data_IF_700842575291
#
_entry.id   IF_700842575291
#
_cell.length_a   1.000
_cell.length_b   1.000
_cell.length_c   1.000
_cell.angle_alpha   90.00
_cell.angle_beta   90.00
_cell.angle_gamma   90.00
#
_symmetry.space_group_name_H-M   'P 1'
#
loop_
_entity.id
_entity.type
_entity.pdbx_description
1 polymer ?
#
# COMPACT_ATOMS: atom_id res chain seq x y z
N UNK A 1 60.25 23.65 -10.19
CA UNK A 1 61.44 22.86 -10.93
C UNK A 1 62.10 22.08 -9.71
N UNK A 2 62.47 21.00 -10.21
CA UNK A 2 61.98 20.10 -11.67
C UNK A 2 61.01 18.97 -11.62
N UNK A 3 60.14 18.64 -12.48
CA UNK A 3 60.33 18.26 -13.81
C UNK A 3 61.48 17.51 -13.47
N UNK A 4 61.31 15.89 -13.71
CA UNK A 4 61.76 15.02 -14.50
C UNK A 4 61.00 14.32 -16.08
N UNK A 5 61.62 14.38 -16.65
CA UNK A 5 60.45 13.85 -18.04
C UNK A 5 61.26 12.22 -18.51
N UNK A 6 59.46 11.60 -19.01
CA UNK A 6 60.14 10.50 -20.15
C UNK A 6 61.29 9.64 -20.31
N UNK A 7 61.01 8.25 -20.03
CA UNK A 7 61.75 7.42 -21.28
C UNK A 7 60.09 6.78 -22.40
N UNK A 8 60.79 6.80 -23.78
CA UNK A 8 60.15 6.05 -24.35
C UNK A 8 60.94 4.99 -24.91
N UNK A 9 60.48 3.66 -25.05
CA UNK A 9 61.11 2.71 -25.91
C UNK A 9 60.31 2.22 -26.44
N UNK A 10 60.35 2.26 -27.86
CA UNK A 10 59.47 1.70 -29.42
C UNK A 10 60.02 0.04 -29.48
N UNK A 11 59.57 -0.90 -29.51
CA UNK A 11 59.72 -2.26 -30.38
C UNK A 11 58.86 -2.67 -31.01
N UNK A 12 59.21 -3.05 -32.07
CA UNK A 12 57.84 -3.44 -33.36
C UNK A 12 58.80 -4.72 -33.92
N UNK A 13 57.66 -5.68 -34.07
CA UNK A 13 57.54 -7.03 -34.91
C UNK A 13 58.02 -7.82 -34.14
N UNK A 14 56.97 -8.91 -33.95
CA UNK A 14 55.90 -9.46 -34.95
C UNK A 14 55.21 -11.09 -34.71
N UNK A 15 54.16 -10.90 -35.32
CA UNK A 15 53.06 -11.83 -35.10
C UNK A 15 53.57 -13.70 -34.56
N UNK A 16 53.30 -14.06 -33.65
CA UNK A 16 52.52 -15.25 -33.72
C UNK A 16 51.25 -15.23 -32.91
N UNK A 17 49.88 -16.07 -33.90
CA UNK A 17 48.53 -16.52 -33.63
C UNK A 17 48.52 -16.80 -31.75
N UNK A 18 47.51 -16.27 -31.49
CA UNK A 18 46.43 -16.78 -30.53
C UNK A 18 45.22 -16.51 -30.90
N UNK A 19 44.37 -17.39 -30.97
CA UNK A 19 42.90 -17.51 -31.58
C UNK A 19 42.50 -16.78 -30.10
N UNK A 20 41.43 -15.86 -30.09
CA UNK A 20 40.77 -14.50 -29.61
C UNK A 20 39.40 -15.94 -29.53
N UNK A 21 39.24 -16.49 -28.20
CA UNK A 21 38.12 -17.04 -28.11
C UNK A 21 37.06 -15.73 -28.38
N UNK A 22 35.75 -16.13 -29.33
CA UNK A 22 35.13 -15.43 -29.20
C UNK A 22 34.28 -15.23 -28.17
N UNK A 23 33.85 -14.48 -27.60
CA UNK A 23 32.71 -13.62 -26.30
C UNK A 23 31.33 -14.58 -27.09
N UNK A 24 30.89 -15.53 -26.38
CA UNK A 24 29.29 -15.77 -26.36
C UNK A 24 28.56 -15.07 -26.47
N UNK A 25 28.15 -14.64 -27.52
CA UNK A 25 27.10 -13.63 -27.63
C UNK A 25 25.88 -14.39 -27.12
N UNK A 26 25.02 -14.00 -26.12
CA UNK A 26 23.90 -15.02 -25.94
C UNK A 26 23.09 -15.30 -26.80
N UNK A 27 22.98 -16.17 -27.79
CA UNK A 27 21.80 -16.60 -28.81
C UNK A 27 20.62 -16.56 -28.21
N UNK A 28 19.92 -15.57 -28.46
CA UNK A 28 18.74 -15.34 -28.32
C UNK A 28 17.83 -16.46 -28.71
N UNK A 29 16.82 -17.39 -28.38
CA UNK A 29 16.28 -18.15 -28.42
C UNK A 29 15.26 -18.29 -29.49
N UNK A 30 15.60 -18.79 -30.68
CA UNK A 30 14.16 -18.66 -31.76
C UNK A 30 12.87 -18.73 -31.26
N UNK A 31 12.21 -17.74 -31.04
CA UNK A 31 11.07 -17.41 -31.26
C UNK A 31 9.77 -17.86 -31.92
N UNK A 32 9.37 -18.80 -31.44
CA UNK A 32 7.73 -19.21 -32.31
C UNK A 32 6.62 -18.64 -31.64
N UNK A 33 5.55 -17.77 -32.94
CA UNK A 33 4.47 -17.34 -32.48
C UNK A 33 3.55 -18.44 -32.03
N UNK A 34 3.70 -19.29 -32.73
CA UNK A 34 2.91 -20.41 -32.51
C UNK A 34 2.42 -21.34 -31.08
N UNK A 35 3.59 -21.01 -30.19
CA UNK A 35 3.11 -21.52 -29.32
C UNK A 35 1.92 -21.11 -28.35
N UNK A 36 0.83 -21.73 -27.70
CA UNK A 36 -0.11 -21.10 -27.26
C UNK A 36 0.49 -21.16 -25.77
N UNK A 37 -0.48 -19.88 -25.00
CA UNK A 37 -0.60 -19.40 -24.08
C UNK A 37 -0.09 -20.38 -22.48
N UNK A 38 0.19 -20.26 -21.99
CA UNK A 38 -0.10 -21.47 -20.76
C UNK A 38 -1.29 -21.30 -19.95
N UNK A 39 -1.26 -22.78 -19.45
CA UNK A 39 -3.04 -22.98 -18.89
C UNK A 39 -2.75 -23.37 -17.61
N UNK A 40 -1.69 -24.54 -17.24
CA UNK A 40 -1.04 -24.59 -16.06
C UNK A 40 -0.05 -24.50 -15.43
N UNK A 41 0.79 -25.15 -14.27
CA UNK A 41 1.52 -24.87 -13.93
C UNK A 41 2.80 -25.66 -14.93
N UNK A 42 2.82 -26.65 -15.31
CA UNK A 42 3.55 -27.66 -15.63
C UNK A 42 3.73 -27.28 -17.37
N UNK A 43 3.14 -26.02 -17.93
CA UNK A 43 3.13 -25.24 -18.94
C UNK A 43 3.83 -24.09 -18.65
N UNK A 44 3.95 -23.87 -17.37
CA UNK A 44 4.56 -22.55 -17.08
C UNK A 44 5.73 -23.10 -16.96
N UNK A 45 6.35 -23.87 -15.85
CA UNK A 45 7.68 -24.46 -15.84
C UNK A 45 8.43 -24.72 -17.10
N UNK A 46 7.82 -24.85 -18.26
CA UNK A 46 8.69 -24.65 -19.96
C UNK A 46 9.49 -23.77 -19.94
N UNK A 47 8.97 -22.60 -19.31
CA UNK A 47 9.35 -21.93 -19.68
C UNK A 47 10.47 -20.87 -18.81
N UNK A 48 10.58 -21.65 -18.05
CA UNK A 48 11.59 -21.15 -16.31
C UNK A 48 12.89 -20.44 -16.94
N UNK A 49 12.63 -19.25 -15.85
CA UNK A 49 13.95 -18.66 -16.82
C UNK A 49 14.67 -17.86 -15.00
N UNK A 50 15.98 -18.18 -14.58
CA UNK A 50 16.53 -18.22 -13.55
C UNK A 50 17.04 -16.60 -13.42
N UNK A 51 16.19 -16.16 -12.25
CA UNK A 51 17.04 -14.54 -12.13
C UNK A 51 17.81 -14.58 -10.89
N UNK A 52 18.51 -13.22 -10.88
CA UNK A 52 19.18 -13.11 -9.86
C UNK A 52 19.23 -11.54 -9.33
N UNK A 53 19.31 -11.13 -8.09
CA UNK A 53 19.16 -9.80 -7.90
C UNK A 53 19.92 -8.92 -8.26
N UNK A 54 19.59 -7.80 -8.64
CA UNK A 54 21.32 -6.67 -9.12
C UNK A 54 21.50 -5.85 -7.52
N UNK A 55 22.62 -5.91 -7.44
CA UNK A 55 23.31 -5.13 -6.46
C UNK A 55 23.46 -3.62 -6.90
N UNK A 56 23.39 -3.89 -7.86
CA UNK A 56 23.85 -2.00 -8.46
C UNK A 56 23.07 -1.42 -8.70
N UNK A 57 21.54 -1.94 -8.58
CA UNK A 57 20.61 -1.39 -9.12
C UNK A 57 19.67 -1.51 -7.15
N UNK A 58 19.82 -2.15 -6.38
CA UNK A 58 19.10 -2.26 -5.03
C UNK A 58 19.55 -1.13 -4.44
N UNK A 59 17.94 -0.63 -3.82
CA UNK A 59 17.97 0.58 -2.88
C UNK A 59 19.12 0.54 -1.92
N UNK A 60 19.39 1.06 -1.24
CA UNK A 60 20.28 0.98 -0.13
C UNK A 60 19.78 0.14 1.07
N UNK A 61 18.54 0.33 1.47
CA UNK A 61 17.72 -0.43 2.23
C UNK A 61 17.46 -1.67 2.11
N UNK A 62 17.54 -2.12 1.44
CA UNK A 62 17.42 -3.80 0.50
C UNK A 62 18.84 -4.37 0.70
N UNK A 63 18.39 -5.63 1.31
CA UNK A 63 20.01 -6.92 1.76
C UNK A 63 19.88 -8.14 0.53
N UNK A 64 20.30 -7.87 -0.05
CA UNK A 64 20.70 -9.31 -1.01
C UNK A 64 21.46 -10.52 -0.30
N UNK A 65 20.58 -11.09 -0.07
CA UNK A 65 21.14 -12.57 0.54
C UNK A 65 21.32 -13.97 -0.36
N UNK A 66 21.46 -15.03 0.17
CA UNK A 66 21.32 -16.37 -0.34
C UNK A 66 21.78 -16.47 -1.90
N UNK A 67 23.10 -16.08 -1.99
CA UNK A 67 23.79 -15.42 -3.41
C UNK A 67 23.19 -15.21 -4.48
N UNK A 68 22.34 -14.15 -4.15
CA UNK A 68 21.72 -13.25 -5.29
C UNK A 68 20.09 -13.40 -4.91
N UNK A 69 19.45 -14.47 -4.52
CA UNK A 69 18.17 -14.97 -4.80
C UNK A 69 17.14 -14.18 -4.31
N UNK A 70 17.35 -13.94 -3.31
CA UNK A 70 16.81 -12.93 -1.47
C UNK A 70 16.58 -11.83 -1.31
N UNK A 71 16.00 -11.31 -1.61
CA UNK A 71 16.19 -9.27 -0.63
C UNK A 71 15.31 -9.71 0.62
N UNK A 72 15.73 -8.71 1.48
CA UNK A 72 14.79 -8.37 2.82
C UNK A 72 15.63 -6.96 2.90
N UNK A 73 14.09 -6.33 2.84
CA UNK A 73 14.03 -4.72 4.07
C UNK A 73 14.29 -5.63 5.46
N UNK A 74 15.16 -5.04 5.92
CA UNK A 74 16.19 -5.32 7.59
C UNK A 74 15.09 -4.54 8.37
N UNK A 75 15.91 -3.59 9.22
CA UNK A 75 15.44 -2.16 9.38
C UNK A 75 15.66 -0.71 8.87
N UNK A 76 15.12 0.38 8.89
CA UNK A 76 14.97 1.17 8.79
C UNK A 76 16.18 2.26 9.19
N UNK A 77 16.84 1.96 10.16
CA UNK A 77 17.97 1.99 11.32
C UNK A 77 19.10 1.67 10.61
N UNK A 78 19.41 0.61 9.16
CA UNK A 78 20.03 0.01 9.21
C UNK A 78 20.43 0.07 7.84
N UNK A 79 21.66 0.85 7.05
CA UNK A 79 21.46 0.62 5.55
C UNK A 79 22.70 -0.16 5.27
N UNK A 80 22.53 -0.65 4.02
CA UNK A 80 23.62 -1.83 3.62
C UNK A 80 24.89 -1.00 2.98
N UNK A 81 25.88 -1.19 3.25
CA UNK A 81 26.82 -0.31 3.22
C UNK A 81 27.72 -0.22 1.61
N UNK A 82 26.70 -0.33 0.80
CA UNK A 82 26.74 -0.16 -0.84
C UNK A 82 27.18 1.24 -1.14
N UNK A 83 28.31 1.26 -2.37
CA UNK A 83 28.60 2.12 -2.91
C UNK A 83 27.30 2.98 -3.45
N UNK A 84 27.09 4.19 -3.68
CA UNK A 84 26.13 4.98 -4.80
C UNK A 84 26.71 4.41 -5.70
N UNK A 85 25.69 4.54 -6.83
CA UNK A 85 25.51 4.86 -8.13
C UNK A 85 24.38 5.15 -8.76
N UNK A 86 24.86 5.50 -10.21
CA UNK A 86 23.56 5.99 -11.16
C UNK A 86 22.53 5.37 -10.99
N UNK A 87 22.44 3.52 -11.00
CA UNK A 87 22.10 2.67 -11.60
C UNK A 87 20.92 2.38 -10.47
N UNK A 88 21.42 2.72 -9.40
CA UNK A 88 20.54 2.56 -7.90
C UNK A 88 19.08 3.28 -7.59
N UNK A 89 18.28 2.32 -6.98
CA UNK A 89 17.38 3.21 -6.53
C UNK A 89 17.15 4.16 -5.63
N UNK A 90 17.07 5.24 -5.85
CA UNK A 90 17.64 6.59 -4.82
C UNK A 90 16.13 6.75 -3.77
N UNK A 91 15.33 6.17 -4.29
CA UNK A 91 14.23 6.77 -3.06
C UNK A 91 13.14 5.43 -2.71
N UNK A 92 12.72 4.40 -3.87
CA UNK A 92 12.16 3.72 -3.78
C UNK A 92 12.39 2.55 -3.12
N UNK A 93 12.46 1.20 -2.19
CA UNK A 93 13.16 0.37 -1.52
C UNK A 93 12.48 -1.06 -2.85
N UNK A 94 13.67 -0.50 -4.05
CA UNK A 94 13.08 -1.90 -4.73
C UNK A 94 14.75 -2.39 -5.87
N UNK A 95 14.60 -3.06 -6.35
CA UNK A 95 15.72 -3.99 -7.05
C UNK A 95 15.04 -4.58 -8.15
N UNK A 96 15.83 -4.31 -9.22
CA UNK A 96 16.12 -5.45 -10.23
C UNK A 96 16.61 -6.53 -10.38
N UNK A 97 16.28 -7.36 -11.10
CA UNK A 97 17.22 -8.79 -11.65
C UNK A 97 18.05 -8.30 -12.88
N UNK A 98 19.56 -8.76 -12.68
CA UNK A 98 20.49 -8.74 -13.49
C UNK A 98 20.52 -9.37 -14.95
N UNK A 99 19.35 -10.02 -15.11
CA UNK A 99 18.88 -10.87 -16.48
C UNK A 99 18.06 -9.62 -17.15
N UNK A 100 18.10 -9.47 -18.12
CA UNK A 100 16.99 -9.14 -19.12
C UNK A 100 16.07 -9.84 -19.79
N UNK A 101 15.01 -9.48 -20.26
CA UNK A 101 14.01 -10.58 -21.24
C UNK A 101 13.81 -10.14 -22.40
N UNK A 102 14.65 -10.40 -23.29
CA UNK A 102 14.19 -9.43 -25.17
C UNK A 102 14.42 -10.83 -25.86
N UNK A 103 13.18 -10.77 -26.84
CA UNK A 103 13.07 -12.15 -27.49
C UNK A 103 12.84 -13.02 -27.59
N UNK A 104 12.54 -13.46 -25.88
CA UNK A 104 11.63 -14.68 -25.56
C UNK A 104 10.60 -14.77 -24.95
N UNK A 105 10.45 -16.26 -24.40
CA UNK A 105 9.08 -15.72 -22.85
C UNK A 105 10.17 -16.67 -22.03
N UNK A 106 9.85 -15.58 -20.51
CA UNK A 106 9.99 -16.00 -19.29
C UNK A 106 8.94 -16.16 -18.22
N UNK A 107 9.44 -17.39 -17.42
CA UNK A 107 8.41 -18.09 -16.52
C UNK A 107 9.33 -17.34 -15.10
N UNK A 108 8.91 -16.77 -13.88
CA UNK A 108 9.68 -17.48 -12.83
C UNK A 108 8.96 -17.55 -11.70
N UNK A 109 8.83 -18.02 -10.10
CA UNK A 109 8.39 -17.77 -9.25
C UNK A 109 9.09 -17.41 -8.36
N UNK A 110 7.95 -16.18 -7.06
CA UNK A 110 8.68 -15.16 -5.98
C UNK A 110 7.97 -15.42 -5.02
N UNK A 111 8.79 -16.38 -4.02
CA UNK A 111 8.22 -16.87 -2.80
C UNK A 111 8.02 -15.11 -2.23
N UNK A 112 6.92 -14.69 -1.16
CA UNK A 112 7.66 -13.38 -0.54
C UNK A 112 6.41 -13.54 0.71
N UNK A 113 6.85 -12.91 1.66
CA UNK A 113 6.31 -11.96 2.93
C UNK A 113 6.17 -10.56 3.42
N UNK A 114 4.88 -10.38 3.84
CA UNK A 114 5.23 -8.94 4.42
C UNK A 114 4.62 -8.01 2.78
N UNK A 115 4.67 -6.49 2.75
CA UNK A 115 4.41 -6.19 1.36
C UNK A 115 5.57 -6.05 0.42
N UNK A 116 5.34 -6.95 -0.83
CA UNK A 116 5.65 -7.02 -1.86
C UNK A 116 5.17 -6.78 -3.24
N UNK A 117 5.59 -6.13 -4.16
CA UNK A 117 5.16 -5.69 -5.39
C UNK A 117 6.17 -6.37 -6.29
N UNK A 118 5.63 -7.21 -6.97
CA UNK A 118 6.59 -8.48 -8.13
C UNK A 118 5.86 -7.79 -9.40
N UNK A 119 7.08 -7.05 -10.18
CA UNK A 119 7.16 -6.92 -11.32
C UNK A 119 7.72 -7.12 -12.77
N UNK A 120 7.90 -6.11 -13.72
CA UNK A 120 8.50 -6.04 -14.61
C UNK A 120 8.44 -4.56 -15.37
N UNK A 121 9.90 -4.54 -15.50
CA UNK A 121 10.52 -2.68 -16.28
C UNK A 121 11.18 -2.86 -17.34
N UNK A 122 10.54 -2.24 -17.93
CA UNK A 122 11.87 -1.58 -19.04
C UNK A 122 13.23 -1.60 -18.22
N UNK A 123 14.41 -2.03 -18.74
CA UNK A 123 15.78 -1.20 -18.27
C UNK A 123 16.06 0.60 -18.31
N UNK A 124 15.19 0.91 -18.97
CA UNK A 124 15.40 2.40 -19.10
C UNK A 124 14.46 3.13 -17.52
N UNK A 125 13.70 2.37 -17.45
CA UNK A 125 12.28 2.77 -16.59
C UNK A 125 13.74 3.90 -15.12
N UNK A 126 12.71 4.70 -14.68
CA UNK A 126 13.51 5.84 -13.89
C UNK A 126 13.69 5.23 -12.67
N UNK A 127 15.46 5.78 -12.04
CA UNK A 127 15.40 4.97 -10.53
C UNK A 127 15.36 6.50 -9.80
N UNK A 128 15.72 7.66 -9.71
CA UNK A 128 16.06 8.79 -9.24
C UNK A 128 14.68 9.51 -9.03
N UNK A 129 14.54 10.36 -8.50
CA UNK A 129 13.32 11.77 -8.41
C UNK A 129 13.66 12.56 -9.65
N UNK A 130 14.91 12.65 -9.77
CA UNK A 130 14.91 13.92 -11.35
C UNK A 130 14.02 12.76 -12.48
N UNK A 131 13.68 11.53 -12.27
CA UNK A 131 13.03 10.48 -13.46
C UNK A 131 11.34 10.71 -13.14
N UNK A 132 11.06 11.33 -12.00
CA UNK A 132 9.66 11.25 -12.08
C UNK A 132 9.33 10.13 -10.99
N UNK A 133 8.10 8.96 -11.00
CA UNK A 133 7.92 8.44 -10.13
C UNK A 133 8.49 7.31 -10.46
N UNK A 134 9.31 6.31 -9.91
CA UNK A 134 10.20 5.37 -9.76
C UNK A 134 9.54 3.92 -9.61
N UNK A 135 8.73 3.67 -8.83
CA UNK A 135 8.08 2.60 -8.33
C UNK A 135 7.10 1.76 -9.74
N UNK A 136 7.54 0.49 -9.04
CA UNK A 136 6.81 -0.71 -10.29
C UNK A 136 5.54 -0.53 -10.34
N UNK A 137 4.82 0.02 -11.47
CA UNK A 137 3.66 0.49 -12.05
C UNK A 137 3.44 1.43 -11.57
N UNK A 138 4.09 2.24 -11.26
CA UNK A 138 3.67 3.83 -11.18
C UNK A 138 3.77 4.82 -12.42
N UNK A 139 4.93 4.45 -12.96
CA UNK A 139 5.20 4.64 -14.71
C UNK A 139 4.95 3.72 -15.67
N UNK A 140 5.11 4.75 -16.89
CA UNK A 140 4.73 3.63 -18.35
C UNK A 140 5.58 2.52 -18.51
N UNK A 141 6.92 2.59 -18.23
CA UNK A 141 7.86 1.92 -18.44
C UNK A 141 8.05 0.78 -17.23
N UNK A 142 6.72 0.25 -16.42
CA UNK A 142 6.93 -0.80 -15.50
C UNK A 142 5.37 -1.30 -15.25
N UNK A 143 5.34 -2.33 -14.66
CA UNK A 143 4.35 -3.03 -14.23
C UNK A 143 4.30 -4.28 -13.11
N UNK A 144 3.01 -3.49 -11.82
CA UNK A 144 3.95 -4.22 -10.89
C UNK A 144 2.39 -5.03 -10.29
N UNK A 145 2.53 -6.61 -9.57
CA UNK A 145 1.20 -6.97 -8.91
C UNK A 145 1.95 -7.23 -7.27
N UNK A 146 1.14 -6.92 -6.34
CA UNK A 146 1.19 -7.25 -5.01
C UNK A 146 0.26 -7.67 -4.04
N UNK A 147 0.39 -7.70 -2.71
CA UNK A 147 -0.77 -7.97 -1.72
C UNK A 147 -0.78 -6.61 -0.97
N UNK A 148 -1.63 -6.22 -0.64
CA UNK A 148 -2.00 -4.80 0.25
C UNK A 148 -2.64 -5.24 1.55
N UNK A 149 -2.69 -6.90 2.28
CA UNK A 149 -2.95 -6.99 3.13
C UNK A 149 -4.63 -7.02 2.99
N UNK A 150 -5.90 -6.74 2.15
CA UNK A 150 -7.07 -7.43 1.58
C UNK A 150 -6.91 -8.21 0.39
N UNK A 151 -6.63 -7.43 -0.68
CA UNK A 151 -6.41 -8.29 -1.67
C UNK A 151 -5.96 -7.45 -2.72
N UNK A 152 -5.41 -8.17 -3.79
CA UNK A 152 -4.00 -8.07 -4.91
C UNK A 152 -4.28 -6.91 -5.64
N UNK A 153 -3.44 -6.32 -5.66
CA UNK A 153 -3.57 -4.96 -6.72
C UNK A 153 -2.20 -4.87 -7.46
N UNK A 154 -3.17 -4.31 -9.06
CA UNK A 154 -2.20 -4.53 -9.99
C UNK A 154 -1.96 -2.44 -10.50
N UNK A 155 -0.35 -2.57 -10.61
CA UNK A 155 -0.25 -1.13 -11.01
C UNK A 155 0.50 -1.00 -12.35
N UNK A 156 0.27 0.04 -12.69
CA UNK A 156 0.69 0.08 -14.45
C UNK A 156 -0.09 1.81 -14.61
N UNK A 157 0.97 2.84 -15.05
CA UNK A 157 0.72 4.11 -15.63
C UNK A 157 0.31 5.18 -14.47
N UNK A 158 0.54 4.85 -12.95
CA UNK A 158 -0.02 5.37 -11.93
C UNK A 158 -1.28 4.64 -11.65
N UNK A 159 -1.61 3.89 -12.53
CA UNK A 159 -3.40 2.94 -12.23
C UNK A 159 -3.30 2.30 -11.04
N UNK A 160 -4.24 1.95 -10.33
CA UNK A 160 -4.40 1.10 -9.36
C UNK A 160 -5.65 0.67 -9.85
N UNK A 161 -5.65 -0.94 -9.69
CA UNK A 161 -6.71 -1.78 -10.21
C UNK A 161 -6.87 -3.44 -9.10
N UNK A 162 -7.93 -3.07 -8.03
CA UNK A 162 -8.00 -4.00 -7.42
C UNK A 162 -8.61 -5.50 -7.45
N UNK A 163 -8.10 -6.40 -7.17
CA UNK A 163 -8.45 -7.77 -7.33
C UNK A 163 -8.87 -8.43 -6.66
N UNK A 164 -10.31 -8.36 -5.95
CA UNK A 164 -11.04 -9.25 -5.05
C UNK A 164 -11.35 -10.59 -5.05
N UNK A 165 -11.22 -10.99 -4.05
CA UNK A 165 -11.89 -12.66 -4.04
C UNK A 165 -10.77 -13.84 -4.19
N UNK A 166 -9.67 -13.06 -3.94
CA UNK A 166 -8.72 -13.57 -4.28
C UNK A 166 -7.80 -14.49 -2.85
N UNK A 167 -7.64 -15.19 -2.12
CA UNK A 167 -7.29 -15.68 -0.95
C UNK A 167 -5.19 -15.01 -1.12
N UNK A 168 -4.90 -14.72 0.21
CA UNK A 168 -3.38 -14.59 -0.19
C UNK A 168 -2.67 -15.87 0.12
N UNK A 169 -1.77 -15.93 -1.06
CA UNK A 169 -0.90 -16.66 -1.74
C UNK A 169 0.44 -16.10 -1.10
N UNK A 170 1.39 -16.85 -1.06
CA UNK A 170 2.86 -17.04 -0.17
C UNK A 170 3.78 -16.93 -1.87
N UNK A 171 3.75 -17.37 -2.91
CA UNK A 171 4.14 -17.44 -4.28
C UNK A 171 3.15 -16.90 -5.14
N UNK A 172 3.93 -15.80 -5.80
CA UNK A 172 3.56 -15.74 -7.20
C UNK A 172 4.52 -15.97 -8.33
N UNK A 173 4.02 -16.25 -9.14
CA UNK A 173 4.55 -16.69 -10.68
C UNK A 173 4.31 -15.17 -11.60
N UNK A 174 5.18 -15.62 -12.44
CA UNK A 174 5.23 -14.20 -13.86
C UNK A 174 5.80 -14.82 -14.76
N UNK A 175 5.03 -14.96 -15.71
CA UNK A 175 4.84 -15.31 -17.14
C UNK A 175 5.17 -13.96 -17.84
N UNK A 176 6.26 -13.60 -18.69
CA UNK A 176 6.12 -12.59 -19.84
C UNK A 176 6.79 -13.72 -21.10
N UNK A 177 5.58 -13.12 -22.10
CA UNK A 177 5.75 -13.08 -23.27
C UNK A 177 6.12 -11.52 -23.93
N UNK A 178 6.86 -11.23 -24.26
CA UNK A 178 7.97 -10.18 -24.72
C UNK A 178 7.91 -10.21 -26.15
N UNK A 179 7.69 -10.83 -27.05
CA UNK A 179 7.49 -10.72 -28.04
C UNK A 179 5.60 -10.20 -28.59
N UNK A 180 4.91 -10.98 -27.77
CA UNK A 180 3.34 -10.97 -27.88
C UNK A 180 2.91 -9.67 -27.15
N UNK A 181 3.84 -9.30 -25.98
CA UNK A 181 3.52 -8.39 -25.28
C UNK A 181 2.47 -8.40 -23.97
N UNK A 182 2.72 -10.00 -23.66
CA UNK A 182 2.05 -10.63 -22.44
C UNK A 182 2.44 -10.61 -21.46
N UNK A 183 2.12 -10.05 -20.33
CA UNK A 183 2.31 -10.29 -18.92
C UNK A 183 0.93 -10.88 -17.96
N UNK A 184 1.77 -11.55 -17.45
CA UNK A 184 0.36 -12.75 -16.81
C UNK A 184 1.13 -13.36 -15.32
N UNK A 185 0.09 -12.50 -14.30
CA UNK A 185 0.70 -12.88 -12.85
C UNK A 185 -0.16 -14.33 -13.00
N UNK A 186 0.12 -15.38 -11.63
CA UNK A 186 -0.37 -16.16 -11.34
C UNK A 186 0.20 -16.53 -9.58
N UNK A 187 -1.03 -16.56 -8.93
CA UNK A 187 -0.86 -17.41 -7.50
C UNK A 187 -0.66 -18.57 -7.53
N UNK A 188 0.15 -18.80 -7.06
CA UNK A 188 1.54 -20.31 -6.52
C UNK A 188 0.76 -21.05 -5.52
N UNK A 189 -0.01 -22.21 -5.86
CA UNK A 189 -0.20 -22.99 -4.98
C UNK A 189 0.65 -23.88 -4.35
N UNK A 190 1.41 -24.01 -3.35
CA UNK A 190 2.42 -25.50 -3.06
C UNK A 190 1.43 -26.80 -2.57
N UNK A 191 1.20 -27.16 -3.39
CA UNK A 191 0.84 -28.98 -2.93
C UNK A 191 1.11 -29.83 -2.16
N UNK A 192 1.42 -29.66 -1.16
CA UNK A 192 2.01 -30.41 0.07
C UNK A 192 1.69 -31.69 -0.57
N UNK A 193 2.46 -32.88 -0.83
CA UNK A 193 2.41 -34.21 -1.53
C UNK A 193 0.92 -34.71 -0.63
N UNK A 194 0.36 -34.97 -0.94
CA UNK A 194 -1.10 -36.07 -0.32
C UNK A 194 -2.49 -35.46 -0.82
N UNK A 195 -2.54 -34.19 -1.22
CA UNK A 195 -4.23 -33.52 -1.69
C UNK A 195 -4.08 -33.39 -3.20
N UNK A 196 -4.93 -34.11 -4.17
CA UNK A 196 -4.85 -33.21 -5.28
C UNK A 196 -5.95 -32.51 -5.51
N UNK A 197 -5.39 -31.25 -5.88
CA UNK A 197 -6.41 -29.28 -5.89
C UNK A 197 -6.19 -28.98 -7.37
N UNK A 198 -7.38 -28.68 -7.87
CA UNK A 198 -7.74 -28.10 -9.27
C UNK A 198 -7.66 -27.17 -9.09
N UNK A 199 -7.16 -26.27 -10.52
CA UNK A 199 -7.13 -25.31 -10.75
C UNK A 199 -6.41 -24.13 -10.55
N UNK A 200 -5.37 -23.37 -10.84
CA UNK A 200 -4.94 -22.20 -10.89
C UNK A 200 -5.37 -21.07 -11.75
N UNK A 201 -6.16 -20.43 -10.39
CA UNK A 201 -6.44 -18.92 -11.39
C UNK A 201 -5.97 -17.96 -12.14
N UNK A 202 -5.72 -17.22 -13.59
CA UNK A 202 -4.89 -16.71 -14.28
C UNK A 202 -5.98 -15.53 -14.12
N UNK A 203 -5.05 -14.59 -14.24
CA UNK A 203 -4.73 -12.86 -13.90
C UNK A 203 -4.24 -12.34 -14.75
N UNK A 204 -5.05 -11.66 -16.18
CA UNK A 204 -5.17 -11.00 -16.81
C UNK A 204 -5.19 -9.31 -16.65
N UNK A 205 -3.57 -8.73 -17.42
CA UNK A 205 -3.98 -7.16 -17.55
C UNK A 205 -4.21 -6.30 -18.69
N UNK A 206 -5.01 -5.40 -19.07
CA UNK A 206 -5.17 -5.38 -20.34
C UNK A 206 -4.08 -4.41 -20.66
N UNK A 207 -3.31 -4.93 -22.63
CA UNK A 207 -2.43 -3.93 -22.93
C UNK A 207 -3.46 -3.46 -24.61
N UNK A 208 -2.59 -2.45 -24.60
CA UNK A 208 -3.11 -1.68 -25.51
C UNK A 208 -2.98 -1.66 -26.92
N UNK A 209 -4.09 -1.95 -27.54
CA UNK A 209 -4.27 -1.62 -29.36
C UNK A 209 -4.20 -3.00 -29.39
N UNK A 210 -5.42 -3.85 -30.45
CA UNK A 210 -6.34 -3.84 -31.13
C UNK A 210 -7.67 -4.73 -30.53
N UNK A 211 -8.75 -4.41 -31.78
CA UNK A 211 -10.01 -4.66 -30.89
C UNK A 211 -10.41 -6.25 -31.37
N UNK A 212 -11.63 -6.37 -30.64
CA UNK A 212 -12.18 -7.24 -30.52
C UNK A 212 -11.91 -8.95 -29.87
N UNK A 213 -12.49 -9.64 -28.80
CA UNK A 213 -13.73 -10.59 -29.54
C UNK A 213 -14.71 -10.91 -27.96
N UNK A 214 -16.34 -9.44 -28.32
CA UNK A 214 -17.87 -10.47 -28.34
C UNK A 214 -17.82 -11.41 -26.95
N UNK A 215 -18.67 -11.26 -25.96
CA UNK A 215 -19.77 -12.36 -25.39
C UNK A 215 -20.84 -12.49 -26.14
N UNK A 216 -21.61 -13.18 -27.04
CA UNK A 216 -22.48 -13.57 -27.49
C UNK A 216 -23.48 -14.05 -26.70
N UNK A 217 -24.60 -13.25 -26.26
CA UNK A 217 -25.64 -13.93 -25.54
C UNK A 217 -27.11 -13.58 -26.71
N UNK A 218 -27.53 -14.81 -27.38
CA UNK A 218 -28.38 -15.35 -28.41
C UNK A 218 -29.81 -15.01 -26.96
N UNK A 219 -30.59 -13.54 -27.74
CA UNK A 219 -32.17 -13.31 -26.86
C UNK A 219 -32.95 -12.82 -28.11
N UNK A 220 -34.04 -13.69 -28.60
CA UNK A 220 -34.69 -13.26 -29.76
C UNK A 220 -35.59 -12.00 -29.19
N UNK A 221 -35.63 -11.29 -30.54
CA UNK A 221 -36.23 -10.00 -30.84
C UNK A 221 -37.54 -10.23 -30.48
N UNK A 222 -38.52 -9.36 -29.95
CA UNK A 222 -39.83 -8.98 -29.06
C UNK A 222 -39.89 -7.42 -29.08
N UNK A 223 -39.89 -6.45 -29.83
CA UNK A 223 -39.80 -5.22 -29.75
C UNK A 223 -41.77 -5.20 -28.72
N UNK A 224 -41.38 -3.84 -27.21
CA UNK A 224 -42.21 -3.35 -27.45
C UNK A 224 -41.82 -2.19 -26.65
N UNK A 225 -41.77 -0.46 -26.96
CA UNK A 225 -41.62 0.40 -26.13
C UNK A 225 -42.60 0.68 -24.88
N UNK A 226 -42.18 0.62 -23.42
CA UNK A 226 -42.93 1.85 -22.62
C UNK A 226 -42.30 1.92 -21.68
N UNK A 227 -42.37 3.54 -21.46
CA UNK A 227 -41.82 4.20 -20.09
C UNK A 227 -42.29 3.86 -19.21
N UNK A 228 -41.23 3.87 -18.40
CA UNK A 228 -41.90 3.86 -16.90
C UNK A 228 -40.39 4.28 -15.69
N UNK A 229 -40.48 5.50 -14.87
CA UNK A 229 -40.03 6.09 -13.92
C UNK A 229 -39.60 4.88 -13.06
N UNK A 230 -38.54 4.52 -12.12
CA UNK A 230 -38.11 4.29 -10.68
C UNK A 230 -37.04 4.01 -10.39
N UNK A 231 -36.44 5.45 -10.32
CA UNK A 231 -35.78 5.83 -9.07
C UNK A 231 -35.74 4.74 -7.92
N UNK A 232 -35.28 3.49 -7.93
CA UNK A 232 -34.76 2.53 -6.58
C UNK A 232 -33.72 3.13 -5.79
N UNK A 233 -34.00 4.27 -5.02
CA UNK A 233 -32.78 3.91 -4.02
C UNK A 233 -32.52 3.15 -3.01
N UNK A 234 -31.89 2.87 -2.72
CA UNK A 234 -31.44 1.57 -1.57
C UNK A 234 -31.85 2.54 -0.59
N UNK A 235 -32.68 2.53 0.39
CA UNK A 235 -32.89 3.22 1.40
C UNK A 235 -31.51 2.62 2.76
N UNK A 236 -30.71 3.09 2.89
CA UNK A 236 -29.64 2.81 4.28
C UNK A 236 -30.58 3.06 4.78
N UNK A 237 -30.79 1.95 6.12
CA UNK A 237 -31.27 1.68 7.57
C UNK A 237 -30.92 2.73 8.39
N UNK A 238 -31.24 3.75 8.04
CA UNK A 238 -30.65 4.80 9.59
C UNK A 238 -31.14 4.64 10.67
N UNK A 239 -31.00 4.25 11.40
CA UNK A 239 -31.86 4.60 12.72
C UNK A 239 -31.73 5.96 13.13
N UNK A 240 -33.13 6.07 13.43
CA UNK A 240 -33.53 7.35 14.29
C UNK A 240 -32.63 7.76 15.24
N UNK A 241 -31.82 9.07 14.94
CA UNK A 241 -31.70 9.67 16.21
C UNK A 241 -32.67 9.93 17.76
N UNK A 242 -32.10 9.76 18.75
CA UNK A 242 -33.08 10.09 20.03
C UNK A 242 -31.99 11.01 20.50
N UNK A 243 -32.85 12.46 20.76
CA UNK A 243 -32.28 13.30 21.64
C UNK A 243 -32.12 13.34 22.89
N UNK A 244 -31.57 13.83 23.65
CA UNK A 244 -30.91 13.55 25.26
C UNK A 244 -31.59 12.05 26.28
N UNK A 245 -30.35 11.28 25.54
CA UNK A 245 -30.22 10.14 25.87
C UNK A 245 -29.27 10.76 27.08
N UNK A 246 -28.92 10.05 28.17
CA UNK A 246 -27.83 9.85 28.60
C UNK A 246 -26.26 9.51 28.44
N UNK A 247 -24.95 10.12 28.85
CA UNK A 247 -24.33 9.96 27.90
C UNK A 247 -23.66 8.41 28.84
N UNK A 248 -23.20 7.87 27.79
CA UNK A 248 -22.42 6.73 28.59
C UNK A 248 -21.33 6.92 29.91
N UNK A 249 -21.48 5.95 30.43
CA UNK A 249 -20.47 6.38 31.25
C UNK A 249 -19.47 5.39 31.62
N UNK A 250 -19.70 3.79 31.38
CA UNK A 250 -19.08 2.39 31.40
C UNK A 250 -18.96 2.04 29.72
N UNK A 251 -17.88 1.05 29.62
CA UNK A 251 -17.24 0.32 27.85
C UNK A 251 -18.58 -0.63 27.80
N UNK A 252 -19.42 -0.86 28.41
CA UNK A 252 -20.90 -1.71 28.32
C UNK A 252 -21.76 -0.69 27.41
N UNK A 253 -21.83 0.24 28.43
CA UNK A 253 -22.75 1.22 27.28
C UNK A 253 -22.07 1.85 25.80
N UNK A 254 -21.10 2.08 26.22
CA UNK A 254 -20.16 2.85 24.92
C UNK A 254 -20.17 1.82 23.96
N UNK A 255 -19.97 0.70 23.97
CA UNK A 255 -20.38 -0.55 22.67
C UNK A 255 -21.58 -1.02 22.09
N UNK A 256 -22.58 -0.26 22.60
CA UNK A 256 -23.76 0.03 22.20
C UNK A 256 -23.93 0.79 21.00
N UNK A 257 -22.67 1.75 20.76
CA UNK A 257 -22.75 2.78 19.51
C UNK A 257 -21.45 2.52 19.38
N UNK A 258 -21.03 1.11 19.23
CA UNK A 258 -19.99 0.72 17.97
C UNK A 258 -20.09 0.69 16.86
N UNK A 259 -18.71 1.52 16.16
CA UNK A 259 -18.90 1.41 14.96
C UNK A 259 -17.68 0.55 13.96
N UNK A 260 -18.04 -0.11 13.24
CA UNK A 260 -17.04 -1.10 12.86
C UNK A 260 -16.06 -0.03 11.50
N UNK A 261 -14.80 0.56 11.49
CA UNK A 261 -14.24 1.53 10.98
C UNK A 261 -13.02 0.79 9.97
N UNK A 262 -13.09 1.00 8.56
CA UNK A 262 -11.99 1.03 7.81
C UNK A 262 -10.83 1.90 7.74
N UNK A 263 -9.74 1.84 7.39
CA UNK A 263 -9.36 2.97 7.09
C UNK A 263 -8.77 3.14 5.16
N UNK A 264 -9.45 4.40 5.25
CA UNK A 264 -9.55 4.76 3.64
C UNK A 264 -7.76 5.33 3.18
N UNK A 265 -7.70 4.15 1.83
CA UNK A 265 -5.73 4.28 1.62
C UNK A 265 -6.25 5.05 0.51
N UNK A 266 -7.17 6.18 0.10
CA UNK A 266 -7.46 7.04 -1.17
C UNK A 266 -7.21 8.96 -0.34
N UNK A 267 -7.05 8.28 0.75
CA UNK A 267 -6.84 9.75 1.60
C UNK A 267 -5.51 9.48 2.33
N UNK A 268 -4.81 8.13 2.53
CA UNK A 268 -3.53 7.77 3.18
C UNK A 268 -2.39 8.93 2.83
N UNK A 269 -1.62 9.79 3.99
CA UNK A 269 -0.76 10.27 3.57
C UNK A 269 0.69 9.32 2.63
N UNK A 270 1.21 9.70 1.86
CA UNK A 270 2.08 8.80 1.20
C UNK A 270 2.88 8.27 2.28
N UNK A 271 3.42 9.00 3.61
CA UNK A 271 4.15 8.23 4.28
C UNK A 271 3.96 7.11 4.97
N UNK A 272 2.42 6.34 4.84
CA UNK A 272 1.75 5.99 5.70
C UNK A 272 1.38 5.27 5.23
N UNK A 273 1.41 3.38 5.67
CA UNK A 273 1.16 2.18 5.28
C UNK A 273 -0.22 1.26 5.97
N UNK A 274 -0.77 1.29 5.62
CA UNK A 274 -1.92 0.77 5.64
C UNK A 274 -2.18 -1.13 5.59
N UNK A 275 -2.14 -2.00 6.42
CA UNK A 275 -2.18 -3.35 6.38
C UNK A 275 -3.53 -3.75 7.56
N UNK A 276 -3.24 -5.39 7.38
CA UNK A 276 -4.29 -6.12 8.08
C UNK A 276 -5.85 -5.45 7.46
N UNK A 277 -6.32 -6.04 6.30
CA UNK A 277 -7.37 -5.61 5.39
C UNK A 277 -7.82 -4.58 6.09
N UNK A 278 -7.19 -3.00 5.80
CA UNK A 278 -7.63 -1.91 6.56
C UNK A 278 -7.64 -1.45 7.93
N UNK A 279 -7.64 -2.54 8.79
CA UNK A 279 -7.66 -1.88 10.35
C UNK A 279 -6.29 -1.39 10.98
N UNK A 280 -5.25 -1.29 10.17
CA UNK A 280 -4.08 -1.36 10.61
C UNK A 280 -3.27 -0.19 9.68
N UNK A 281 -2.74 0.71 10.39
CA UNK A 281 -2.05 1.64 9.81
C UNK A 281 -0.64 2.09 10.36
N UNK A 282 0.45 2.25 9.74
CA UNK A 282 1.62 2.74 10.36
C UNK A 282 2.94 3.82 10.00
N UNK A 283 3.53 4.43 10.53
CA UNK A 283 4.47 5.05 9.71
C UNK A 283 6.06 4.87 9.95
N UNK A 284 6.69 4.36 9.10
CA UNK A 284 7.71 3.43 9.51
C UNK A 284 9.12 4.69 9.80
N UNK A 285 9.09 5.38 8.87
CA UNK A 285 10.64 6.10 8.47
C UNK A 285 9.99 7.39 7.48
N UNK A 286 10.74 8.40 7.34
CA UNK A 286 11.35 9.35 6.36
C UNK A 286 10.52 8.58 4.67
N UNK A 287 10.45 7.41 4.37
CA UNK A 287 10.08 7.03 3.58
C UNK A 287 8.52 7.17 2.52
N UNK A 288 8.36 7.31 1.85
CA UNK A 288 6.86 7.35 1.03
C UNK A 288 6.18 6.00 0.45
N UNK A 289 5.52 5.19 0.79
CA UNK A 289 4.80 4.59 0.54
C UNK A 289 4.52 4.71 -1.04
N UNK A 290 4.79 3.69 -2.25
CA UNK A 290 4.80 3.75 -3.15
C UNK A 290 3.23 3.86 -3.94
N UNK A 291 2.36 4.72 -3.25
CA UNK A 291 0.88 4.78 -3.84
C UNK A 291 0.96 6.32 -4.36
N UNK A 292 -0.31 6.17 -5.70
CA UNK A 292 -0.38 7.07 -6.49
C UNK A 292 -1.10 8.63 -5.84
N UNK A 293 -0.51 9.50 -6.14
CA UNK A 293 -0.73 10.79 -5.87
C UNK A 293 -2.65 10.60 -6.01
N UNK A 294 -3.65 11.85 -5.30
CA UNK A 294 -4.79 11.88 -5.82
C UNK A 294 -5.57 12.92 -5.10
N UNK A 295 -6.57 13.70 -5.16
CA UNK A 295 -7.20 14.61 -4.76
C UNK A 295 -7.24 14.72 -3.21
N UNK A 296 -7.67 13.44 -2.90
CA UNK A 296 -7.94 13.36 -1.94
C UNK A 296 -7.32 12.71 -0.42
N UNK A 297 -6.16 12.62 -1.29
CA UNK A 297 -5.13 12.36 -0.46
C UNK A 297 -3.86 13.54 0.67
N UNK A 298 -4.01 13.56 1.72
CA UNK A 298 -3.05 14.37 2.78
C UNK A 298 -1.68 14.46 2.10
N UNK A 299 -1.59 15.56 1.75
CA UNK A 299 0.07 16.04 0.88
C UNK A 299 0.79 15.85 2.11
N UNK A 300 0.99 17.14 3.62
CA UNK A 300 2.21 16.80 3.92
C UNK A 300 2.03 16.10 5.12
N UNK A 301 0.56 16.43 5.80
CA UNK A 301 0.46 15.91 7.37
C UNK A 301 0.58 14.13 7.19
N UNK A 302 1.43 13.19 8.03
CA UNK A 302 1.31 11.56 7.76
C UNK A 302 0.23 11.08 8.43
N UNK A 303 -1.64 11.73 7.48
CA UNK A 303 -2.39 11.59 7.82
C UNK A 303 -3.76 10.38 7.33
N UNK A 304 -4.28 9.68 7.96
CA UNK A 304 -5.48 9.19 7.29
C UNK A 304 -6.74 9.39 7.77
N UNK A 305 -7.76 9.48 7.05
CA UNK A 305 -9.12 9.19 7.62
C UNK A 305 -9.86 7.78 7.25
N UNK A 306 -10.76 7.28 7.87
CA UNK A 306 -11.58 5.90 7.48
C UNK A 306 -12.54 6.56 6.92
N UNK A 307 -13.18 5.39 5.91
CA UNK A 307 -13.95 5.42 4.96
C UNK A 307 -15.22 5.93 5.31
N UNK A 308 -15.94 5.33 6.94
CA UNK A 308 -17.03 5.81 7.68
C UNK A 308 -17.51 6.89 7.99
N UNK A 309 -18.67 7.63 7.57
CA UNK A 309 -18.57 8.84 8.63
C UNK A 309 -19.69 9.04 9.59
N UNK A 310 -19.31 9.39 10.44
CA UNK A 310 -20.53 10.21 11.70
C UNK A 310 -21.58 11.03 11.16
N UNK A 311 -22.79 11.14 10.83
CA UNK A 311 -24.03 12.26 10.68
C UNK A 311 -25.12 11.26 11.54
N UNK A 312 -25.85 12.26 11.94
CA UNK A 312 -27.06 12.31 12.66
C UNK A 312 -26.90 11.16 13.50
N UNK A 313 -25.95 10.61 13.94
CA UNK A 313 -25.84 9.14 15.25
C UNK A 313 -24.83 9.37 16.15
N UNK A 314 -24.73 8.51 17.32
CA UNK A 314 -23.52 8.54 17.86
C UNK A 314 -22.78 7.25 17.06
N UNK A 315 -21.72 7.54 17.89
CA UNK A 315 -20.53 6.34 17.01
C UNK A 315 -19.38 6.22 18.25
N UNK A 316 -19.06 5.02 18.66
CA UNK A 316 -17.86 4.71 19.34
C UNK A 316 -17.05 3.55 18.65
N UNK A 317 -15.90 3.51 18.65
CA UNK A 317 -14.64 2.61 18.48
C UNK A 317 -13.61 3.18 19.36
N UNK A 318 -12.88 1.64 19.31
CA UNK A 318 -11.60 1.76 20.16
C UNK A 318 -10.08 1.69 19.01
N UNK A 319 -8.77 2.12 19.07
CA UNK A 319 -7.72 2.43 18.88
C UNK A 319 -6.66 2.11 19.34
N UNK A 320 -6.15 0.47 19.71
CA UNK A 320 -4.73 0.36 19.74
C UNK A 320 -3.88 1.13 19.15
N UNK A 321 -2.40 1.72 20.07
CA UNK A 321 -1.42 2.48 19.32
C UNK A 321 -0.14 2.43 19.63
N UNK A 322 0.67 2.64 19.03
CA UNK A 322 1.87 2.71 19.45
C UNK A 322 3.00 4.16 19.12
N UNK A 323 3.82 4.39 19.86
CA UNK A 323 4.67 5.82 19.17
C UNK A 323 3.68 7.33 19.34
N UNK A 324 3.97 7.83 18.58
CA UNK A 324 3.58 9.51 18.58
C UNK A 324 1.98 9.32 17.74
N UNK A 325 1.04 9.34 18.06
CA UNK A 325 -0.27 9.37 17.29
C UNK A 325 -1.27 10.29 18.27
N UNK A 326 -1.79 11.04 16.85
CA UNK A 326 -3.07 11.78 17.55
C UNK A 326 -4.38 10.79 16.53
N UNK A 327 -5.21 10.84 17.46
CA UNK A 327 -6.70 10.25 17.34
C UNK A 327 -7.80 10.85 17.35
N UNK A 328 -8.32 11.26 16.32
CA UNK A 328 -10.10 11.73 16.51
C UNK A 328 -10.34 11.70 15.03
N UNK A 329 -11.28 12.91 15.02
CA UNK A 329 -12.55 12.96 14.09
C UNK A 329 -11.61 14.86 13.12
N UNK A 330 -12.36 14.88 11.78
CA UNK A 330 -12.43 15.41 10.87
C UNK A 330 -13.57 16.21 10.46
N UNK A 331 -14.18 17.29 9.98
CA UNK A 331 -14.82 17.10 9.03
C UNK A 331 -14.53 16.69 7.73
N UNK A 332 -15.81 16.05 6.90
CA UNK A 332 -15.19 15.13 5.70
C UNK A 332 -14.71 16.31 5.00
N UNK A 333 -14.83 17.79 4.52
CA UNK A 333 -14.58 18.70 3.89
C UNK A 333 -13.01 19.18 4.31
N UNK A 334 -12.70 18.88 5.51
CA UNK A 334 -11.70 19.15 5.69
C UNK A 334 -10.41 19.29 4.93
N UNK A 335 -9.45 20.81 4.73
CA UNK A 335 -8.55 20.52 3.94
C UNK A 335 -7.47 19.66 4.10
N UNK A 336 -6.88 19.04 2.91
CA UNK A 336 -6.11 17.99 2.48
C UNK A 336 -4.88 18.37 1.73
N UNK A 337 -5.08 19.78 1.58
CA UNK A 337 -3.67 19.92 0.29
C UNK A 337 -3.14 21.11 1.04
N UNK A 338 -1.77 21.89 0.26
CA UNK A 338 -0.64 22.65 0.98
C UNK A 338 -1.56 23.96 0.75
N UNK A 339 -2.68 24.36 -0.01
CA UNK A 339 -3.10 25.59 -0.25
C UNK A 339 -4.34 25.60 0.45
N UNK A 340 -4.40 24.23 1.30
CA UNK A 340 -6.04 24.54 2.46
C UNK A 340 -5.41 25.08 3.80
N UNK A 341 -4.19 25.31 3.82
CA UNK A 341 -3.42 25.74 5.56
C UNK A 341 -3.30 24.17 6.15
N UNK A 342 -3.02 24.38 7.56
CA UNK A 342 -2.52 23.34 8.40
C UNK A 342 -3.61 22.15 8.02
N UNK A 343 -3.28 20.90 7.99
CA UNK A 343 -4.16 20.06 7.72
C UNK A 343 -4.04 18.87 8.69
N UNK A 344 -3.18 18.91 9.68
CA UNK A 344 -2.76 18.33 11.03
C UNK A 344 -4.62 17.59 11.72
N UNK A 345 -4.94 16.56 12.23
CA UNK A 345 -5.74 16.80 12.98
C UNK A 345 -5.79 17.51 13.85
N UNK A 346 -6.49 18.45 14.97
CA UNK A 346 -6.99 19.15 15.78
C UNK A 346 -5.87 20.55 15.74
N UNK A 347 -5.12 20.98 14.02
CA UNK A 347 -4.51 21.94 13.89
C UNK A 347 -5.53 23.28 13.37
N UNK A 348 -6.32 22.77 13.02
CA UNK A 348 -7.62 23.35 12.25
C UNK A 348 -8.71 23.50 13.09
N UNK A 349 -10.07 24.62 12.68
CA UNK A 349 -11.10 24.70 13.15
C UNK A 349 -12.42 23.46 12.77
N UNK A 350 -11.77 22.58 11.91
CA UNK A 350 -12.38 21.49 11.26
C UNK A 350 -12.14 20.30 11.51
N UNK A 351 -11.11 19.40 12.81
CA UNK A 351 -10.93 19.09 13.60
C UNK A 351 -10.27 18.99 14.95
N UNK A 352 -10.69 17.54 15.38
CA UNK A 352 -9.79 17.61 16.83
C UNK A 352 -9.44 16.24 17.45
N UNK A 353 -8.37 15.79 17.79
CA UNK A 353 -8.19 14.92 18.24
C UNK A 353 -7.39 14.73 19.71
N UNK A 354 -6.88 13.77 19.88
CA UNK A 354 -6.17 13.29 21.48
C UNK A 354 -4.67 12.84 21.17
N UNK A 355 -4.22 13.02 21.51
CA UNK A 355 -2.14 12.95 21.00
C UNK A 355 -1.66 12.52 22.41
N UNK A 356 -0.66 11.31 22.35
CA UNK A 356 0.20 11.35 23.27
C UNK A 356 1.50 11.35 22.62
N UNK A 357 1.89 12.55 23.38
CA UNK A 357 3.36 13.02 23.35
C UNK A 357 4.39 12.22 23.46
N UNK A 358 4.77 11.15 23.68
CA UNK A 358 5.16 10.54 25.20
C UNK A 358 5.61 10.54 26.12
N UNK A 359 4.83 11.65 27.07
CA UNK A 359 4.97 11.86 28.32
C UNK A 359 3.97 12.34 28.80
N UNK A 360 3.05 12.61 28.25
CA UNK A 360 1.95 13.09 28.36
C UNK A 360 0.37 12.97 27.39
N UNK A 361 -0.76 13.20 27.69
CA UNK A 361 -1.92 13.35 26.94
C UNK A 361 -1.84 14.68 26.61
N UNK A 362 -2.14 15.53 25.18
CA UNK A 362 -2.71 16.38 25.12
C UNK A 362 -3.74 16.65 24.03
N UNK A 363 -4.42 17.39 24.42
CA UNK A 363 -6.25 17.77 23.44
C UNK A 363 -5.71 18.78 22.67
N UNK A 364 -5.98 18.70 21.22
CA UNK A 364 -5.56 19.57 20.24
C UNK A 364 -6.89 19.65 19.26
N UNK A 365 -7.46 21.54 19.42
CA UNK A 365 -8.20 21.76 18.34
C UNK A 365 -7.41 23.03 18.28
N UNK A 366 -8.15 23.85 16.97
CA UNK A 366 -7.57 25.11 16.10
C UNK A 366 -5.98 25.26 16.68
N UNK A 367 -4.71 24.76 16.16
CA UNK A 367 -3.74 24.61 16.41
C UNK A 367 -3.49 24.74 17.69
N UNK A 368 -3.94 24.71 18.83
CA UNK A 368 -3.70 25.20 20.52
C UNK A 368 -3.88 23.37 20.88
N UNK A 369 -2.71 23.08 21.09
CA UNK A 369 -2.65 22.05 22.15
C UNK A 369 -2.82 22.43 23.86
N UNK A 370 -3.10 21.40 24.88
CA UNK A 370 -3.27 21.03 25.96
C UNK A 370 -2.93 20.39 26.60
N UNK A 371 -2.00 20.42 27.18
CA UNK A 371 -1.34 19.04 28.27
C UNK A 371 -2.47 18.68 29.36
N UNK A 372 -2.89 17.73 29.30
CA UNK A 372 -3.51 16.85 30.40
C UNK A 372 -2.35 15.55 31.37
N UNK A 373 -2.68 16.43 32.28
CA UNK A 373 -1.83 16.12 33.73
C UNK A 373 -2.11 14.52 34.40
N UNK A 374 -1.27 14.16 34.78
CA UNK A 374 -1.57 12.98 36.04
C UNK A 374 -2.23 11.80 35.16
N UNK A 375 -2.70 11.69 34.06
CA UNK A 375 -2.85 10.64 33.48
C UNK A 375 -1.89 9.30 32.80
N UNK A 376 -1.99 8.59 33.79
CA UNK A 376 -1.23 7.10 33.22
C UNK A 376 -0.81 7.26 31.76
N UNK A 377 -0.21 6.31 30.89
CA UNK A 377 -0.56 6.25 29.57
C UNK A 377 -1.23 4.72 29.39
N UNK A 378 -1.78 4.30 28.78
CA UNK A 378 -2.18 3.68 28.51
C UNK A 378 -2.73 3.34 26.49
N UNK A 379 -2.62 2.02 26.08
CA UNK A 379 -1.88 2.04 24.90
C UNK A 379 -3.79 1.87 23.94
N UNK A 380 -4.78 1.53 24.64
CA UNK A 380 -5.57 2.06 24.41
C UNK A 380 -6.74 3.21 24.47
N UNK A 381 -7.03 3.82 23.24
CA UNK A 381 -8.29 4.71 23.40
C UNK A 381 -9.48 4.31 22.84
N UNK A 382 -10.19 4.88 23.46
CA UNK A 382 -12.26 4.72 22.85
C UNK A 382 -12.05 5.82 22.56
N UNK A 383 -12.68 6.37 21.45
CA UNK A 383 -13.39 7.60 21.40
C UNK A 383 -15.15 7.57 21.01
N UNK A 384 -15.98 8.46 21.60
CA UNK A 384 -17.34 8.42 21.42
C UNK A 384 -17.78 9.91 21.35
N UNK A 385 -18.92 10.23 19.87
CA UNK A 385 -19.17 11.07 19.25
C UNK A 385 -20.56 11.07 19.23
N UNK A 386 -21.26 11.74 19.85
CA UNK A 386 -22.78 12.22 19.72
C UNK A 386 -22.84 13.75 18.56
N UNK A 387 -22.69 12.99 17.54
CA UNK A 387 -22.87 14.78 16.36
C UNK A 387 -23.86 15.66 16.68
N UNK A 388 -24.74 15.43 17.28
CA UNK A 388 -26.09 16.31 16.85
C UNK A 388 -26.31 16.57 18.25
N UNK A 389 -25.27 16.17 19.12
CA UNK A 389 -25.04 17.03 20.71
C UNK A 389 -23.97 17.56 20.63
N UNK A 390 -22.95 17.20 19.91
CA UNK A 390 -22.20 17.89 20.02
C UNK A 390 -20.80 17.62 20.85
N UNK A 391 -21.04 16.64 21.27
CA UNK A 391 -19.90 15.90 22.08
C UNK A 391 -19.23 14.75 21.33
N UNK A 392 -17.68 15.23 21.73
CA UNK A 392 -16.49 13.79 21.72
C UNK A 392 -15.85 13.78 22.86
N UNK A 393 -16.09 12.64 23.13
CA UNK A 393 -15.41 11.99 24.55
C UNK A 393 -14.06 11.48 24.55
N UNK A 394 -13.09 11.20 24.67
CA UNK A 394 -11.64 10.36 24.56
C UNK A 394 -11.51 9.49 25.86
N UNK A 395 -11.51 7.93 26.01
CA UNK A 395 -11.45 7.26 27.07
C UNK A 395 -9.97 6.73 26.93
N UNK A 396 -9.77 6.27 27.73
CA UNK A 396 -8.38 5.09 28.19
C UNK A 396 -9.14 4.08 28.14
N UNK A 397 -8.84 3.51 27.87
CA UNK A 397 -9.16 1.67 27.68
C UNK A 397 -8.35 0.56 28.42
N UNK A 398 -8.58 0.47 29.30
CA UNK A 398 -7.95 -0.60 30.64
C UNK A 398 -8.50 -1.88 30.77
N UNK A 399 -7.55 -2.67 31.13
CA UNK A 399 -8.15 -3.97 31.18
C UNK A 399 -7.66 -4.98 30.07
N UNK A 400 -8.36 -6.29 30.04
CA UNK A 400 -8.04 -7.09 29.39
C UNK A 400 -9.77 -8.47 28.96
N UNK A 401 -9.65 -8.69 27.64
CA UNK A 401 -11.30 -9.42 27.28
C UNK A 401 -12.40 -8.59 27.79
N UNK A 402 -13.18 -9.39 28.97
CA UNK A 402 -14.36 -8.82 29.53
C UNK A 402 -14.52 -7.80 30.40
N UNK A 403 -13.14 -7.97 31.19
CA UNK A 403 -12.67 -6.95 31.89
C UNK A 403 -12.25 -5.55 31.50
N UNK A 404 -12.37 -5.24 30.27
CA UNK A 404 -12.38 -4.03 30.12
C UNK A 404 -12.82 -2.52 30.31
N UNK A 405 -12.44 -1.95 31.20
CA UNK A 405 -12.71 -0.46 31.76
C UNK A 405 -12.71 0.80 30.84
N UNK A 406 -12.91 1.90 30.90
CA UNK A 406 -12.81 2.78 30.45
C UNK A 406 -13.39 4.15 31.62
N UNK A 407 -11.43 5.25 31.13
CA UNK A 407 -11.48 5.87 31.94
C UNK A 407 -11.82 7.50 31.21
N UNK A 408 -12.59 8.27 31.63
CA UNK A 408 -12.76 10.01 30.60
C UNK A 408 -11.40 10.81 30.85
N UNK A 409 -10.89 10.69 29.82
CA UNK A 409 -9.70 11.52 29.84
C UNK A 409 -10.08 12.98 29.11
N UNK A 410 -11.00 13.06 28.28
CA UNK A 410 -11.54 14.64 27.93
C UNK A 410 -12.83 14.38 27.28
N UNK A 411 -13.27 15.94 27.34
CA UNK A 411 -14.65 15.80 27.03
C UNK A 411 -15.13 17.03 26.15
N UNK A 412 -14.95 16.91 24.79
CA UNK A 412 -15.38 18.15 24.04
C UNK A 412 -16.34 18.58 23.93
N UNK A 413 -17.10 19.97 24.22
CA UNK A 413 -18.33 20.53 23.69
C UNK A 413 -18.27 21.05 22.64
N UNK A 414 -18.66 21.25 21.58
CA UNK A 414 -19.11 21.61 20.37
C UNK A 414 -19.85 21.90 19.34
N UNK A 415 -19.94 23.03 18.82
CA UNK A 415 -21.11 22.36 17.38
C UNK A 415 -20.73 21.49 16.10
N UNK A 416 -21.25 20.27 16.11
CA UNK A 416 -20.77 19.48 14.93
C UNK A 416 -21.69 19.65 13.75
N UNK A 417 -21.44 20.25 12.61
CA UNK A 417 -22.70 20.80 11.42
C UNK A 417 -22.50 19.83 10.41
N UNK A 418 -21.47 19.19 10.51
CA UNK A 418 -20.81 18.25 8.85
C UNK A 418 -20.74 17.31 9.19
N UNK A 419 -20.72 16.07 8.57
CA UNK A 419 -20.45 15.13 8.54
C UNK A 419 -18.82 15.12 8.94
N UNK A 420 -18.44 14.30 9.78
CA UNK A 420 -17.44 13.75 10.05
C UNK A 420 -17.12 12.32 10.03
N UNK A 421 -15.41 12.29 9.56
CA UNK A 421 -14.46 11.11 9.77
C UNK A 421 -13.54 10.64 10.64
N UNK A 422 -13.78 9.66 11.13
CA UNK A 422 -12.78 9.09 12.18
C UNK A 422 -11.26 9.31 11.33
N UNK A 423 -9.98 9.80 12.16
CA UNK A 423 -8.71 9.57 11.84
C UNK A 423 -7.52 9.15 12.19
N UNK A 424 -6.66 9.36 12.03
CA UNK A 424 -5.24 9.56 13.13
C UNK A 424 -3.99 9.64 12.27
N UNK A 425 -3.43 10.39 12.55
CA UNK A 425 -2.36 11.42 12.79
C UNK A 425 -0.58 10.47 13.30
N UNK A 426 0.43 10.69 12.51
CA UNK A 426 0.90 9.55 12.52
C UNK A 426 2.49 9.84 12.38
N UNK A 427 3.33 9.91 13.97
CA UNK A 427 4.92 10.44 13.63
C UNK A 427 5.41 9.23 13.35
N UNK A 428 6.93 9.47 13.05
CA UNK A 428 7.81 8.39 12.63
C UNK A 428 7.83 7.25 13.88
N UNK A 429 8.14 6.09 13.37
CA UNK A 429 7.87 4.57 13.87
C UNK A 429 6.87 4.48 14.97
N UNK A 430 5.74 5.02 14.58
CA UNK A 430 4.36 5.05 14.60
C UNK A 430 3.31 3.87 14.14
N UNK A 431 2.30 3.41 15.02
CA UNK A 431 1.39 2.14 14.63
C UNK A 431 -0.20 2.70 15.23
N UNK A 432 -0.92 2.07 14.60
CA UNK A 432 -2.49 2.28 14.89
C UNK A 432 -3.16 1.23 14.66
N UNK A 433 -3.64 0.44 15.26
CA UNK A 433 -4.90 -0.62 15.13
C UNK A 433 -6.48 -0.62 15.75
N UNK A 434 -6.88 -0.53 14.58
CA UNK A 434 -8.74 -0.40 15.02
C UNK A 434 -9.01 -1.54 15.62
N UNK A 435 -10.20 -1.40 16.41
CA UNK A 435 -9.90 -2.94 17.34
C UNK A 435 -11.52 -3.37 16.36
N UNK A 436 -11.81 -4.63 16.43
CA UNK A 436 -13.02 -4.96 15.95
C UNK A 436 -13.65 -5.72 17.59
N UNK A 437 -14.94 -5.38 16.83
CA UNK A 437 -16.14 -5.42 18.10
C UNK A 437 -15.66 -6.99 18.69
N UNK A 438 -15.25 -7.44 19.81
CA UNK A 438 -15.21 -8.74 20.30
C UNK A 438 -16.78 -9.08 20.38
N UNK A 439 -17.24 -10.23 19.63
CA UNK A 439 -18.45 -10.59 20.09
C UNK A 439 -18.85 -11.28 21.42
#
# INVERSE_FOLDING_TARGET
MPTTTRIISDTRKSDKEKKAKAGNTPTVPVYDPNIPEPKCRADLIKHWFDLSLDDKTAHKLLWITEGGSKVARMTDDVTCPVLDRPERYEYSPQVLCKEGILGFRGYWEVEFSGWVVVGVAYERAGRRNSDGSCGLGENENSWGLGWSGSSYNAWHESQNTEITGIPKFSTLGVYLDQPAGILNYYAVQEVKEGEESTGGRSLKMPSRADSTVILSETNKQGNKVKSNKNEKTNAENVSVYVPNIPEPTSRAELVKYWMNLSLDDKTANKMLWISDSGSKVCRRTKEVCPVLDRPERYEYSPQVVCKEAIWNMRAYWEVEFSGWVVIGAAYEGAGRRAHSGPSGLGENEESWGLCWSGTCYQIWFNGINKDLNDIPYCSTIGVYIDQPAGIINFYAVSGEGAEREVKLLHKVETTIEKKILPGFWMGIQSSCTILKKSE
#
